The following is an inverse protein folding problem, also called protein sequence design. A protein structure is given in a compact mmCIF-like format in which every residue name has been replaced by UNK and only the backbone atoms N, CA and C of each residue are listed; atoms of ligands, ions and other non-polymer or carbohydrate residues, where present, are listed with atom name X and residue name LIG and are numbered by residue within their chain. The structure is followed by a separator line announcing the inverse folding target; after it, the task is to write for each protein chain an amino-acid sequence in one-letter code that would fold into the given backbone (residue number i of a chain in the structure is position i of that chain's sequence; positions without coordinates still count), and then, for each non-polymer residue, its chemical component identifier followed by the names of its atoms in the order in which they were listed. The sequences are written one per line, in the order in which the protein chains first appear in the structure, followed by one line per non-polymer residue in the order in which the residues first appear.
data_IF_266476289791
#
_entry.id   IF_266476289791
#
_cell.length_a   1.000
_cell.length_b   1.000
_cell.length_c   1.000
_cell.angle_alpha   90.00
_cell.angle_beta   90.00
_cell.angle_gamma   90.00
#
_symmetry.space_group_name_H-M   'P 1'
#
loop_
_entity.id
_entity.type
_entity.pdbx_description
1 polymer ?
#
# COMPACT_ATOMS: atom_id res chain seq x y z
N UNK A 1 -12.45 11.68 1.72
CA UNK A 1 -10.77 11.50 1.83
C UNK A 1 -9.63 12.73 1.56
N UNK A 2 -10.63 14.00 0.64
CA UNK A 2 -9.51 15.11 0.88
C UNK A 2 -9.71 15.80 1.52
N UNK A 3 -10.88 15.99 2.44
CA UNK A 3 -10.49 16.63 3.71
C UNK A 3 -9.81 16.45 4.89
N UNK A 4 -9.71 15.37 5.21
CA UNK A 4 -8.58 14.57 5.88
C UNK A 4 -6.87 14.18 5.49
N UNK A 5 -7.00 14.22 4.65
CA UNK A 5 -5.38 14.94 3.58
C UNK A 5 -5.34 16.31 4.17
N UNK A 6 -6.36 17.26 4.16
CA UNK A 6 -5.95 18.45 4.15
C UNK A 6 -5.94 18.66 6.01
N UNK A 7 -6.39 18.25 7.06
CA UNK A 7 -6.49 18.15 8.44
C UNK A 7 -5.46 17.78 8.74
N UNK A 8 -4.86 16.21 8.00
CA UNK A 8 -3.48 16.22 8.25
C UNK A 8 -2.41 17.16 8.21
N UNK A 9 -2.41 17.52 7.01
CA UNK A 9 -1.28 18.47 6.48
C UNK A 9 -1.65 19.65 7.49
N UNK A 10 -2.36 20.47 8.26
CA UNK A 10 -2.88 21.61 8.74
C UNK A 10 -2.59 21.34 10.22
N UNK A 11 -2.16 19.87 10.56
CA UNK A 11 -1.36 18.94 11.91
C UNK A 11 -0.22 18.45 11.75
N UNK A 12 0.36 18.86 11.19
CA UNK A 12 1.84 18.64 10.30
C UNK A 12 2.14 17.23 10.41
N UNK A 13 0.93 16.25 9.95
CA UNK A 13 1.12 14.92 10.51
C UNK A 13 1.74 14.19 9.00
N UNK A 14 3.08 13.75 9.23
CA UNK A 14 3.54 13.29 7.92
C UNK A 14 2.45 11.76 7.63
N UNK A 15 1.63 11.92 6.66
CA UNK A 15 0.57 11.69 5.82
C UNK A 15 1.20 10.74 4.35
N UNK A 16 1.52 9.49 5.06
CA UNK A 16 2.11 8.68 3.66
C UNK A 16 0.84 7.58 2.92
N UNK A 17 0.90 7.86 1.28
CA UNK A 17 0.28 6.94 0.55
C UNK A 17 0.94 5.93 -0.41
N UNK A 18 0.61 4.69 -0.88
CA UNK A 18 0.96 4.15 -1.85
C UNK A 18 1.71 4.79 -3.19
N UNK A 19 3.31 4.93 -3.60
CA UNK A 19 3.20 5.11 -4.95
C UNK A 19 3.77 4.57 -5.89
N UNK A 20 3.71 2.93 -5.05
CA UNK A 20 3.55 2.11 -6.21
C UNK A 20 2.89 0.57 -5.41
N UNK A 21 2.10 -0.20 -6.70
CA UNK A 21 1.56 -1.20 -5.81
C UNK A 21 1.68 -2.75 -7.07
N UNK A 22 1.18 -3.85 -6.39
CA UNK A 22 0.92 -4.46 -7.20
C UNK A 22 -0.61 -5.27 -7.31
N UNK A 23 -0.11 -5.17 -8.96
CA UNK A 23 -1.91 -4.77 -9.54
C UNK A 23 -2.27 -6.48 -10.00
N UNK A 24 -3.91 -6.53 -9.98
CA UNK A 24 -3.87 -8.01 -10.90
C UNK A 24 -5.53 -7.35 -11.68
N UNK A 25 -5.31 -8.90 -12.74
CA UNK A 25 -6.46 -8.23 -13.67
C UNK A 25 -8.35 -8.77 -12.73
N UNK A 26 -7.86 -9.53 -11.75
CA UNK A 26 -9.22 -10.07 -11.17
C UNK A 26 -9.03 -10.30 -9.68
N UNK A 27 -10.37 -9.97 -9.12
CA UNK A 27 -9.85 -10.80 -7.45
C UNK A 27 -10.12 -11.79 -7.15
N UNK A 28 -9.00 -12.73 -7.91
CA UNK A 28 -8.53 -14.19 -7.80
C UNK A 28 -7.04 -13.98 -7.10
N UNK A 29 -7.12 -14.97 -6.64
CA UNK A 29 -5.77 -15.76 -6.67
C UNK A 29 -4.61 -16.04 -7.26
N UNK A 30 -4.62 -16.59 -8.42
CA UNK A 30 -3.93 -17.07 -9.99
C UNK A 30 -4.42 -15.96 -10.64
N UNK A 31 -4.35 -14.72 -11.00
CA UNK A 31 -4.91 -13.89 -11.86
C UNK A 31 -3.14 -13.41 -12.34
N UNK A 32 -3.66 -12.27 -13.34
CA UNK A 32 -2.49 -11.94 -14.11
C UNK A 32 -2.11 -10.94 -13.13
N UNK A 33 -0.78 -10.88 -12.77
CA UNK A 33 -0.38 -9.70 -12.05
C UNK A 33 0.62 -8.78 -12.37
N UNK A 34 0.84 -7.50 -12.25
CA UNK A 34 2.36 -6.75 -12.46
C UNK A 34 2.80 -5.66 -11.48
N UNK A 35 3.62 -5.18 -11.35
CA UNK A 35 3.99 -4.02 -10.46
C UNK A 35 3.54 -2.66 -11.23
N UNK A 36 3.02 -1.74 -10.56
CA UNK A 36 3.43 -0.28 -11.43
C UNK A 36 3.45 0.87 -10.47
N UNK A 37 4.03 1.76 -11.05
CA UNK A 37 3.51 3.31 -9.95
C UNK A 37 1.65 3.34 -9.50
N UNK A 38 1.84 4.31 -8.38
CA UNK A 38 0.30 4.26 -8.03
C UNK A 38 -0.59 5.51 -9.59
N UNK A 39 0.22 5.95 -9.63
CA UNK A 39 -0.22 7.25 -10.84
C UNK A 39 -0.45 6.60 -12.16
N UNK A 40 -0.54 4.81 -12.32
CA UNK A 40 0.31 4.53 -13.76
C UNK A 40 -0.78 3.26 -13.68
N UNK A 41 -1.62 2.72 -12.88
CA UNK A 41 -2.56 1.67 -13.54
C UNK A 41 -3.46 1.76 -14.25
N UNK A 42 -3.50 0.48 -15.00
CA UNK A 42 -4.17 0.95 -16.48
C UNK A 42 -5.67 0.52 -16.01
N UNK A 43 -6.60 1.01 -16.90
CA UNK A 43 -8.31 0.38 -16.60
C UNK A 43 -8.33 -1.24 -16.99
N UNK A 44 -9.53 -1.59 -16.20
CA UNK A 44 -9.23 -2.97 -16.21
C UNK A 44 -8.58 -3.47 -14.95
N UNK A 45 -7.38 -3.20 -14.07
CA UNK A 45 -6.80 -3.98 -13.59
C UNK A 45 -7.29 -3.00 -11.70
N UNK A 46 -6.59 -3.73 -11.01
CA UNK A 46 -7.04 -3.77 -9.56
C UNK A 46 -5.53 -3.55 -8.59
N UNK A 47 -5.66 -2.52 -8.12
CA UNK A 47 -4.13 -2.55 -6.51
C UNK A 47 -5.11 -3.74 -5.41
N UNK A 48 -3.84 -4.85 -5.52
CA UNK A 48 -3.86 -5.88 -4.32
C UNK A 48 -2.93 -6.05 -3.58
N UNK A 49 -2.24 -5.29 -3.45
CA UNK A 49 -1.03 -5.41 -2.37
C UNK A 49 0.11 -4.03 -2.91
N UNK A 50 0.66 -3.45 -2.40
CA UNK A 50 1.55 -2.63 -1.99
C UNK A 50 2.83 -2.77 -2.83
N UNK A 51 3.47 -1.59 -3.46
CA UNK A 51 4.57 -2.44 -4.08
C UNK A 51 5.91 -2.02 -3.19
N UNK A 52 7.03 -2.36 -3.80
CA UNK A 52 8.03 -2.40 -3.08
C UNK A 52 9.05 -1.30 -2.80
N UNK A 53 8.83 0.40 -3.43
CA UNK A 53 9.31 1.23 -3.18
C UNK A 53 8.27 1.95 -1.66
N UNK A 54 7.03 1.54 -1.98
CA UNK A 54 5.76 1.84 -0.84
C UNK A 54 6.48 0.87 0.60
N UNK A 55 6.24 -0.47 0.33
CA UNK A 55 7.19 -0.87 1.45
C UNK A 55 8.14 -0.74 2.38
N UNK A 56 9.17 -0.18 1.21
CA UNK A 56 10.44 0.57 2.51
C UNK A 56 10.24 1.72 2.51
N UNK A 57 9.49 2.74 1.89
CA UNK A 57 8.67 4.07 2.50
C UNK A 57 8.08 3.67 4.22
N UNK A 58 7.35 2.82 4.22
CA UNK A 58 6.20 2.71 5.28
C UNK A 58 7.14 2.04 6.31
N UNK A 59 7.85 1.06 6.04
CA UNK A 59 8.90 0.17 6.83
C UNK A 59 9.88 1.44 7.21
N UNK A 60 10.28 2.36 6.66
CA UNK A 60 10.84 3.48 7.14
C UNK A 60 10.47 4.48 7.93
N UNK A 61 9.35 4.25 7.67
CA UNK A 61 8.29 5.21 8.63
C UNK A 61 8.09 4.82 10.44
N UNK A 62 7.78 3.48 10.31
CA UNK A 62 7.73 3.09 11.33
C UNK A 62 9.54 2.47 11.89
N UNK A 63 10.24 3.09 11.99
CA UNK A 63 11.78 2.55 12.07
C UNK A 63 11.91 3.54 13.13
N UNK A 64 12.23 3.10 14.05
CA UNK A 64 12.44 3.78 15.63
C UNK A 64 10.94 4.63 16.21
N UNK A 65 10.30 4.40 15.43
CA UNK A 65 8.81 4.55 16.50
C UNK A 65 8.88 4.07 17.53
N UNK A 66 8.56 4.59 18.95
CA UNK A 66 8.35 4.05 20.14
C UNK A 66 6.99 3.49 20.62
N UNK A 67 6.16 3.90 19.33
CA UNK A 67 4.63 3.24 19.95
C UNK A 67 4.14 3.26 18.16
N UNK A 68 3.43 2.46 17.87
CA UNK A 68 2.81 1.72 16.69
C UNK A 68 1.78 0.61 17.18
N UNK A 69 0.33 1.82 16.27
CA UNK A 69 -0.73 1.04 16.76
C UNK A 69 -0.80 0.63 15.15
N UNK A 70 -1.24 -0.84 15.21
CA UNK A 70 -1.38 -1.36 13.20
C UNK A 70 -2.66 -1.65 13.25
N UNK A 71 -3.65 -1.60 12.38
CA UNK A 71 -5.17 -2.16 12.51
C UNK A 71 -5.37 -2.00 10.97
N UNK A 72 -5.32 -3.77 9.82
CA UNK A 72 -5.46 -3.96 8.64
C UNK A 72 -4.48 -4.48 8.02
N UNK A 73 -4.45 -5.05 7.09
CA UNK A 73 -3.62 -5.63 6.31
C UNK A 73 -3.03 -4.44 4.90
N UNK A 74 -2.13 -4.45 4.24
CA UNK A 74 -2.01 -4.03 3.12
C UNK A 74 -2.03 -3.91 1.82
N UNK A 75 -2.29 -5.20 1.64
CA UNK A 75 -3.11 -5.91 0.89
C UNK A 75 -3.80 -7.10 0.46
N UNK A 76 -4.16 -7.89 -0.21
CA UNK A 76 -5.02 -9.37 -0.14
C UNK A 76 -4.26 -10.49 0.31
N UNK A 77 -3.94 -10.30 1.77
CA UNK A 77 -2.96 -10.94 2.29
C UNK A 77 -3.02 -12.78 2.11
N UNK A 78 -3.90 -12.69 2.07
CA UNK A 78 -4.14 -14.14 2.32
C UNK A 78 -4.11 -15.35 0.77
N UNK A 79 -3.64 -14.13 -0.39
CA UNK A 79 -2.94 -14.69 -1.36
C UNK A 79 -1.62 -14.19 -1.51
N UNK A 80 -0.48 -15.00 -1.91
CA UNK A 80 1.16 -14.91 -2.18
C UNK A 80 2.00 -14.57 -2.92
N UNK A 81 1.10 -13.94 -4.18
CA UNK A 81 1.26 -12.66 -4.86
C UNK A 81 0.79 -11.34 -4.52
N UNK A 82 0.27 -11.31 -3.38
CA UNK A 82 -0.42 -10.41 -2.82
C UNK A 82 -0.06 -10.17 -1.07
N UNK A 83 0.55 -10.53 -0.61
CA UNK A 83 0.53 -10.99 0.95
C UNK A 83 1.82 -10.15 1.27
N UNK A 84 3.05 -9.88 0.21
CA UNK A 84 4.28 -9.20 0.89
C UNK A 84 4.55 -7.89 1.02
N UNK A 85 3.47 -7.21 0.59
CA UNK A 85 3.11 -5.59 1.37
C UNK A 85 2.59 -5.74 3.05
N UNK A 86 1.89 -6.75 3.45
CA UNK A 86 1.54 -6.94 4.52
C UNK A 86 2.23 -7.79 5.10
N UNK A 87 3.76 -8.59 4.75
CA UNK A 87 4.85 -9.22 5.82
C UNK A 87 5.78 -8.12 5.89
N UNK A 88 5.95 -7.48 4.82
CA UNK A 88 6.88 -6.12 5.02
C UNK A 88 7.15 -5.06 5.90
N UNK A 89 5.29 -4.47 6.21
CA UNK A 89 5.76 -3.70 7.09
C UNK A 89 5.48 -3.75 8.87
#
# INVERSE_FOLDING_TARGET
ARDIMAKAKAKGVRFLLPVDNVIGREYKRDTEFRRVDSDTIPDGWMGLDIGAKTCALFAGAVQGAGTVVWNGPMGVSEWEHFANGTIAV
#
